data_IF_827978766335
#
_entry.id   IF_827978766335
#
_cell.length_a   1.000
_cell.length_b   1.000
_cell.length_c   1.000
_cell.angle_alpha   90.00
_cell.angle_beta   90.00
_cell.angle_gamma   90.00
#
_symmetry.space_group_name_H-M   'P 1'
#
loop_
_entity.id
_entity.type
_entity.pdbx_description
1 polymer ?
#
# COMPACT_ATOMS: atom_id res chain seq x y z
N UNK A 1 -24.54 -10.70 0.06
CA UNK A 1 -25.75 -10.23 -0.25
C UNK A 1 -26.11 -9.35 0.22
N UNK A 2 -25.76 -8.60 1.83
CA UNK A 2 -25.65 -7.48 1.74
C UNK A 2 -25.18 -5.82 0.84
N UNK A 3 -24.21 -6.24 0.59
CA UNK A 3 -23.03 -5.64 -0.44
C UNK A 3 -24.32 -5.44 -1.85
N UNK A 4 -24.25 -6.15 -2.33
CA UNK A 4 -25.88 -6.75 -3.05
C UNK A 4 -27.08 -5.33 -2.87
N UNK A 5 -27.59 -5.82 -2.04
CA UNK A 5 -28.85 -4.92 -1.86
C UNK A 5 -28.30 -3.29 -1.54
N UNK A 6 -27.01 -2.65 -1.20
CA UNK A 6 -26.42 -1.49 -0.77
C UNK A 6 -26.34 -1.09 -2.55
N UNK A 7 -25.60 -1.94 -3.32
CA UNK A 7 -25.19 -0.85 -4.53
C UNK A 7 -26.23 -1.63 -5.79
N UNK A 8 -26.88 -2.38 -5.88
CA UNK A 8 -28.08 -2.27 -6.90
C UNK A 8 -29.05 -1.28 -6.79
N UNK A 9 -28.98 -0.18 -6.46
CA UNK A 9 -29.62 1.38 -6.81
C UNK A 9 -29.77 1.77 -8.43
N UNK A 10 -31.28 1.40 -8.64
CA UNK A 10 -32.01 2.30 -9.94
C UNK A 10 -31.44 0.86 -11.54
N UNK A 11 -32.18 1.22 -12.59
CA UNK A 11 -32.59 0.05 -12.94
C UNK A 11 -31.47 -0.92 -14.36
N UNK A 12 -30.55 -0.35 -14.22
CA UNK A 12 -29.41 -0.54 -15.33
C UNK A 12 -29.05 -1.78 -14.73
N UNK A 13 -28.25 -3.01 -15.21
CA UNK A 13 -27.89 -4.05 -15.30
C UNK A 13 -26.42 -3.77 -14.26
N UNK A 14 -26.45 -4.11 -12.45
CA UNK A 14 -25.21 -3.80 -11.99
C UNK A 14 -23.99 -4.87 -12.34
N UNK A 15 -23.00 -4.65 -11.80
CA UNK A 15 -21.76 -5.46 -12.28
C UNK A 15 -20.91 -4.97 -10.91
N UNK A 16 -20.21 -6.57 -10.93
CA UNK A 16 -19.24 -6.25 -9.76
C UNK A 16 -18.06 -6.98 -10.30
N UNK A 17 -16.51 -6.15 -9.76
CA UNK A 17 -15.85 -6.90 -10.59
C UNK A 17 -15.14 -7.35 -9.20
N UNK A 18 -14.37 -8.70 -9.23
CA UNK A 18 -13.73 -9.48 -8.19
C UNK A 18 -12.43 -10.00 -8.35
N UNK A 19 -11.13 -9.36 -7.72
CA UNK A 19 -9.86 -10.22 -7.57
C UNK A 19 -9.52 -10.43 -6.43
N UNK A 20 -8.54 -11.48 -6.59
CA UNK A 20 -7.88 -11.93 -5.07
C UNK A 20 -6.18 -12.11 -5.63
N UNK A 21 -5.96 -12.27 -4.01
CA UNK A 21 -4.36 -12.68 -3.87
C UNK A 21 -4.09 -14.19 -4.08
N UNK A 22 -2.86 -14.61 -3.96
CA UNK A 22 -3.00 -15.92 -4.07
C UNK A 22 -2.92 -17.27 -2.74
N UNK A 23 -4.05 -16.36 -1.72
CA UNK A 23 -4.15 -17.23 -0.81
C UNK A 23 -4.98 -18.25 -1.06
N UNK A 24 -5.14 -19.50 -0.39
CA UNK A 24 -5.60 -20.61 -0.61
C UNK A 24 -7.53 -20.66 -0.33
N UNK A 25 -7.57 -19.63 0.89
CA UNK A 25 -8.98 -19.15 1.15
C UNK A 25 -9.48 -18.19 0.22
N UNK A 26 -8.94 -17.92 -0.36
CA UNK A 26 -9.35 -16.91 -1.67
C UNK A 26 -10.44 -17.21 -2.74
N UNK A 27 -9.77 -19.01 -2.53
CA UNK A 27 -10.92 -19.50 -3.75
C UNK A 27 -12.53 -19.88 -3.50
N UNK A 28 -12.25 -20.13 -1.61
CA UNK A 28 -13.58 -20.18 -1.31
C UNK A 28 -14.27 -18.93 -1.43
N UNK A 29 -13.79 -17.71 -0.55
CA UNK A 29 -14.10 -16.65 -0.30
C UNK A 29 -14.53 -16.03 -1.65
N UNK A 30 -13.82 -16.12 -2.83
CA UNK A 30 -14.52 -15.67 -3.90
C UNK A 30 -16.10 -16.06 -4.42
N UNK A 31 -16.00 -17.56 -4.50
CA UNK A 31 -17.44 -18.44 -4.56
C UNK A 31 -18.94 -17.93 -3.97
N UNK A 32 -18.28 -17.61 -2.24
CA UNK A 32 -19.31 -17.57 -1.57
C UNK A 32 -19.42 -15.91 -2.26
N UNK A 33 -18.78 -14.96 -2.45
CA UNK A 33 -19.21 -13.64 -2.92
C UNK A 33 -19.80 -13.88 -3.89
N UNK A 34 -19.35 -14.60 -4.92
CA UNK A 34 -20.20 -14.39 -6.19
C UNK A 34 -21.36 -14.97 -6.27
N UNK A 35 -21.73 -16.03 -5.58
CA UNK A 35 -23.38 -17.08 -4.82
C UNK A 35 -24.12 -15.76 -4.40
N UNK A 36 -23.48 -15.01 -3.68
CA UNK A 36 -24.22 -14.02 -2.60
C UNK A 36 -24.40 -12.75 -3.78
N UNK A 37 -23.70 -12.22 -4.47
CA UNK A 37 -23.57 -11.18 -5.46
C UNK A 37 -24.90 -11.61 -6.63
N UNK A 38 -24.90 -12.98 -7.29
CA UNK A 38 -25.56 -12.83 -8.77
C UNK A 38 -26.90 -13.47 -7.79
N UNK A 39 -27.41 -13.83 -7.02
CA UNK A 39 -28.86 -13.51 -5.60
C UNK A 39 -29.32 -12.11 -6.00
N UNK A 40 -28.68 -11.30 -5.66
CA UNK A 40 -28.81 -9.98 -5.84
C UNK A 40 -29.06 -9.43 -6.98
N UNK A 41 -28.68 -10.31 -8.09
CA UNK A 41 -29.04 -9.57 -9.40
C UNK A 41 -27.66 -9.22 -10.06
N UNK A 42 -26.61 -8.96 -9.22
CA UNK A 42 -25.65 -8.36 -9.89
C UNK A 42 -24.80 -9.24 -11.12
N UNK A 43 -24.35 -9.02 -12.18
CA UNK A 43 -23.18 -9.66 -12.81
C UNK A 43 -21.89 -9.48 -11.91
N UNK A 44 -21.40 -10.71 -11.66
CA UNK A 44 -19.79 -11.00 -11.43
C UNK A 44 -19.21 -11.15 -12.68
N UNK A 45 -17.57 -10.22 -12.27
CA UNK A 45 -16.39 -10.64 -13.72
C UNK A 45 -15.14 -10.69 -12.33
N UNK A 46 -14.99 -12.01 -12.92
CA UNK A 46 -14.04 -12.90 -11.92
C UNK A 46 -12.21 -12.65 -12.52
N UNK A 47 -11.63 -11.99 -12.32
CA UNK A 47 -10.25 -12.03 -12.34
C UNK A 47 -9.41 -12.84 -12.06
N UNK A 48 -9.38 -13.44 -11.46
CA UNK A 48 -8.43 -14.84 -10.45
C UNK A 48 -7.71 -13.70 -9.79
N UNK A 49 -5.88 -14.51 -9.82
CA UNK A 49 -5.00 -13.44 -8.96
C UNK A 49 -4.63 -12.10 -9.91
N UNK A 50 -5.12 -11.13 -9.07
CA UNK A 50 -4.52 -9.63 -9.66
C UNK A 50 -3.90 -8.80 -8.51
N UNK A 51 -3.59 -7.92 -8.61
CA UNK A 51 -2.98 -6.80 -7.71
C UNK A 51 -3.95 -5.52 -7.26
N UNK A 52 -4.37 -5.66 -6.02
CA UNK A 52 -5.07 -4.82 -5.61
C UNK A 52 -5.65 -3.81 -6.39
N UNK A 53 -4.43 -2.71 -6.79
CA UNK A 53 -4.49 -1.14 -7.90
C UNK A 53 -5.66 -2.03 -8.96
N UNK A 54 -4.87 -2.93 -9.26
CA UNK A 54 -5.32 -3.30 -10.72
C UNK A 54 -7.10 -3.68 -10.15
N UNK A 55 -7.38 -3.98 -9.31
CA UNK A 55 -8.98 -4.02 -9.22
C UNK A 55 -9.44 -2.67 -9.37
N UNK A 56 -9.05 -1.99 -8.42
CA UNK A 56 -9.47 -0.39 -8.54
C UNK A 56 -9.28 0.17 -9.52
N UNK A 57 -8.18 0.18 -10.42
CA UNK A 57 -8.36 0.38 -11.94
C UNK A 57 -9.73 -0.02 -12.57
N UNK A 58 -9.25 -1.46 -12.54
CA UNK A 58 -10.88 -2.20 -13.35
C UNK A 58 -11.43 -1.97 -13.05
N UNK A 59 -12.09 -1.85 -11.84
CA UNK A 59 -13.79 -1.02 -11.53
C UNK A 59 -14.16 0.18 -12.27
N UNK A 60 -13.32 0.97 -11.96
CA UNK A 60 -13.68 2.10 -12.94
C UNK A 60 -13.81 2.04 -14.67
N UNK A 61 -12.64 1.45 -15.44
CA UNK A 61 -12.51 1.40 -16.64
C UNK A 61 -13.75 0.42 -17.12
N UNK A 62 -14.27 -0.34 -15.97
CA UNK A 62 -15.20 -1.54 -16.77
C UNK A 62 -16.25 -0.89 -16.49
N UNK A 63 -16.25 0.61 -15.94
CA UNK A 63 -17.61 0.98 -15.24
C UNK A 63 -18.71 -0.08 -14.56
N UNK A 64 -17.80 -0.71 -13.55
CA UNK A 64 -18.71 -1.33 -12.76
C UNK A 64 -19.03 -0.39 -11.59
N UNK A 65 -20.27 -1.06 -10.83
CA UNK A 65 -20.49 -0.84 -9.68
C UNK A 65 -19.71 -0.42 -8.32
N UNK A 66 -19.28 -1.82 -8.27
CA UNK A 66 -18.44 -2.17 -7.13
C UNK A 66 -17.39 -2.80 -7.54
N UNK A 67 -16.07 -2.72 -7.01
CA UNK A 67 -14.96 -3.45 -6.93
C UNK A 67 -14.40 -4.73 -5.52
N UNK A 68 -14.06 -5.64 -5.74
CA UNK A 68 -14.01 -6.00 -4.40
C UNK A 68 -12.58 -6.50 -4.95
N UNK A 69 -11.90 -6.73 -3.79
CA UNK A 69 -10.36 -7.12 -3.92
C UNK A 69 -10.45 -8.53 -2.47
N UNK A 70 -10.22 -9.26 -2.35
CA UNK A 70 -9.82 -10.23 -1.47
C UNK A 70 -8.46 -10.78 -1.24
N UNK A 71 -7.93 -10.09 0.08
CA UNK A 71 -6.72 -10.54 0.66
C UNK A 71 -6.51 -9.61 1.96
N UNK A 72 -5.84 -10.17 2.60
CA UNK A 72 -4.98 -9.72 3.58
C UNK A 72 -3.14 -8.83 3.45
N UNK A 73 -3.23 -8.61 2.17
CA UNK A 73 -2.10 -7.37 1.82
C UNK A 73 -0.50 -8.27 2.09
N UNK A 74 -0.26 -7.70 3.46
CA UNK A 74 1.14 -8.24 3.96
C UNK A 74 1.07 -9.81 4.53
N UNK A 75 0.23 -9.83 5.17
CA UNK A 75 0.25 -10.80 5.89
C UNK A 75 0.55 -11.94 5.67
N UNK A 76 0.68 -13.53 6.31
CA UNK A 76 0.77 -14.61 5.69
C UNK A 76 -0.12 -15.24 5.62
N UNK A 77 -0.28 -16.42 4.66
CA UNK A 77 -1.41 -16.99 4.51
C UNK A 77 -2.81 -17.68 5.04
N UNK A 78 -2.60 -17.47 6.37
CA UNK A 78 -3.26 -17.74 7.43
C UNK A 78 -4.46 -16.83 7.44
N UNK A 79 -4.40 -15.09 7.73
CA UNK A 79 -4.90 -14.33 7.29
C UNK A 79 -5.92 -13.98 5.89
N UNK A 80 -6.96 -13.74 6.06
CA UNK A 80 -7.35 -13.30 4.78
C UNK A 80 -8.75 -11.88 4.95
N UNK A 81 -9.21 -11.42 3.91
CA UNK A 81 -10.13 -10.07 4.39
C UNK A 81 -10.40 -9.51 2.72
N UNK A 82 -11.15 -8.56 2.86
CA UNK A 82 -11.58 -8.25 1.70
C UNK A 82 -12.00 -6.28 1.45
N UNK A 83 -11.27 -6.21 0.55
CA UNK A 83 -11.33 -4.79 0.31
C UNK A 83 -12.57 -4.57 -0.77
N UNK A 84 -12.90 -3.47 -0.41
CA UNK A 84 -13.92 -2.63 -1.45
C UNK A 84 -13.82 -1.28 -1.37
N UNK A 85 -14.32 -1.18 -3.66
CA UNK A 85 -14.16 -0.48 -4.20
C UNK A 85 -15.00 0.12 -4.65
N UNK A 86 -15.68 1.53 -4.70
CA UNK A 86 -16.21 2.35 -5.41
C UNK A 86 -16.47 2.37 -6.96
N UNK A 87 -17.39 2.52 -7.67
CA UNK A 87 -17.75 2.96 -9.20
C UNK A 87 -16.65 3.58 -9.60
N UNK A 88 -15.49 4.73 -9.00
CA UNK A 88 -14.48 5.62 -9.13
C UNK A 88 -13.18 4.60 -8.56
N UNK A 89 -12.55 3.44 -8.31
CA UNK A 89 -12.24 2.65 -7.87
C UNK A 89 -11.69 3.83 -6.20
N UNK A 90 -12.03 3.72 -5.07
CA UNK A 90 -11.88 4.19 -4.04
C UNK A 90 -12.32 3.29 -3.09
N UNK A 91 -11.66 3.19 -1.69
CA UNK A 91 -12.03 2.67 -0.77
C UNK A 91 -13.07 3.20 -0.32
N UNK A 92 -14.01 1.95 0.27
CA UNK A 92 -16.07 2.62 0.77
C UNK A 92 -15.24 3.35 1.98
N UNK A 93 -16.18 4.51 2.34
CA UNK A 93 -15.60 5.41 3.80
C UNK A 93 -16.43 4.47 4.45
N UNK A 94 -16.02 4.90 6.15
CA UNK A 94 -16.67 4.19 7.12
C UNK A 94 -18.21 3.91 7.26
N UNK A 95 -18.62 5.36 6.99
CA UNK A 95 -20.15 5.35 7.03
C UNK A 95 -20.85 4.23 6.27
N UNK A 96 -20.33 4.33 4.87
CA UNK A 96 -20.33 2.93 4.16
C UNK A 96 -20.29 1.61 4.62
N UNK A 97 -19.38 1.38 4.67
CA UNK A 97 -18.73 -0.03 5.41
C UNK A 97 -20.20 -0.32 6.73
N UNK A 98 -20.51 0.57 7.49
CA UNK A 98 -20.89 0.73 8.58
C UNK A 98 -22.62 0.16 8.51
N UNK A 99 -22.78 0.76 7.46
CA UNK A 99 -24.16 0.77 6.67
C UNK A 99 -24.25 -0.43 5.76
N UNK A 100 -23.20 -1.07 5.58
CA UNK A 100 -23.33 -2.50 4.90
C UNK A 100 -23.42 -3.46 6.16
N UNK A 101 -22.55 -3.45 7.40
CA UNK A 101 -22.84 -4.22 8.52
C UNK A 101 -24.10 -4.48 9.19
N UNK A 102 -24.56 -3.43 8.63
CA UNK A 102 -25.91 -3.12 9.61
C UNK A 102 -27.28 -4.02 8.49
N UNK A 103 -26.68 -3.86 7.14
CA UNK A 103 -27.46 -4.59 6.31
C UNK A 103 -26.97 -6.26 6.58
N UNK A 104 -25.76 -6.76 6.98
CA UNK A 104 -25.43 -8.30 7.12
C UNK A 104 -26.44 -8.82 8.56
N UNK A 105 -26.97 -7.74 9.24
CA UNK A 105 -27.56 -7.99 10.51
C UNK A 105 -29.31 -8.32 9.65
N UNK A 106 -29.48 -7.95 9.09
CA UNK A 106 -30.94 -8.02 8.66
C UNK A 106 -31.29 -9.14 7.52
N UNK A 107 -32.99 -9.06 7.52
CA UNK A 107 -33.37 -10.22 6.05
C UNK A 107 -33.32 -9.56 5.22
N UNK A 108 -32.19 -10.44 4.46
CA UNK A 108 -31.86 -10.19 3.03
C UNK A 108 -32.39 -11.01 1.96
N UNK A 109 -33.73 -12.21 2.51
CA UNK A 109 -34.10 -12.92 1.56
C UNK A 109 -35.38 -11.87 1.02
N UNK A 110 -36.08 -11.50 1.64
CA UNK A 110 -36.68 -10.51 0.92
C UNK A 110 -36.53 -9.48 -0.72
N UNK A 111 -35.09 -9.55 -0.20
CA UNK A 111 -34.81 -8.35 -1.17
C UNK A 111 -34.00 -9.63 -2.79
N UNK A 112 -33.63 -10.41 -2.60
CA UNK A 112 -33.40 -11.61 -3.45
C UNK A 112 -34.06 -11.03 -4.89
N UNK A 113 -33.24 -11.01 -5.86
CA UNK A 113 -33.96 -10.95 -7.25
C UNK A 113 -34.31 -12.38 -8.13
N UNK A 114 -35.50 -11.48 -8.61
CA UNK A 114 -36.37 -12.75 -9.25
C UNK A 114 -35.53 -13.61 -10.39
N UNK A 115 -36.40 -14.78 -10.45
CA UNK A 115 -35.65 -16.12 -11.47
C UNK A 115 -34.67 -14.69 -12.91
N UNK A 116 -35.76 -14.54 -13.91
CA UNK A 116 -35.08 -13.65 -15.09
C UNK A 116 -33.86 -12.27 -14.80
N UNK A 117 -33.71 -11.95 -13.13
CA UNK A 117 -32.93 -10.91 -13.01
C UNK A 117 -31.77 -11.36 -12.18
N UNK A 118 -31.48 -12.64 -11.77
CA UNK A 118 -30.22 -13.32 -11.38
C UNK A 118 -29.39 -13.08 -12.33
N UNK A 119 -28.26 -12.67 -11.46
CA UNK A 119 -26.67 -12.29 -12.21
C UNK A 119 -26.15 -13.55 -12.99
N UNK A 120 -24.82 -12.91 -13.80
CA UNK A 120 -24.23 -13.85 -14.93
C UNK A 120 -22.97 -13.73 -13.85
N UNK A 121 -21.97 -15.16 -13.85
CA UNK A 121 -20.80 -14.58 -13.69
C UNK A 121 -19.86 -15.26 -14.52
N UNK A 122 -19.16 -14.18 -15.14
CA UNK A 122 -17.89 -14.34 -15.92
C UNK A 122 -16.49 -13.85 -15.87
N UNK A 123 -15.89 -15.39 -16.25
CA UNK A 123 -14.13 -15.20 -15.98
C UNK A 123 -13.58 -14.51 -17.17
N UNK A 124 -12.64 -13.39 -16.94
CA UNK A 124 -12.14 -12.49 -17.62
C UNK A 124 -10.82 -12.67 -17.73
N UNK A 125 -9.85 -13.41 -18.79
CA UNK A 125 -8.71 -13.84 -18.69
C UNK A 125 -8.00 -12.34 -19.53
N UNK A 126 -8.18 -11.44 -19.99
CA UNK A 126 -7.17 -10.35 -20.11
C UNK A 126 -6.76 -9.44 -19.50
N UNK A 127 -7.82 -9.73 -17.97
CA UNK A 127 -7.78 -8.83 -17.02
C UNK A 127 -6.14 -8.26 -16.26
N UNK A 128 -5.31 -8.92 -16.50
CA UNK A 128 -3.80 -8.62 -16.45
C UNK A 128 -2.98 -7.89 -17.21
N UNK A 129 -3.85 -8.57 -19.00
CA UNK A 129 -2.67 -7.49 -19.89
C UNK A 129 -3.84 -5.99 -19.83
N UNK A 130 -4.96 -5.76 -19.13
CA UNK A 130 -5.24 -4.59 -19.37
C UNK A 130 -4.61 -3.48 -18.57
N UNK A 131 -4.21 -4.45 -17.60
CA UNK A 131 -3.77 -3.89 -16.59
C UNK A 131 -1.91 -3.68 -16.84
N UNK A 132 -1.32 -4.11 -17.78
CA UNK A 132 -0.33 -4.16 -18.16
C UNK A 132 -0.15 -2.76 -18.63
N UNK A 133 -0.88 -2.95 -19.78
CA UNK A 133 -1.40 -1.56 -20.32
C UNK A 133 -1.37 -0.14 -20.05
N UNK A 134 -2.25 -0.19 -18.84
CA UNK A 134 -1.99 0.42 -18.06
C UNK A 134 -1.07 1.04 -17.26
N UNK A 135 -0.29 0.25 -16.66
CA UNK A 135 1.03 0.48 -16.40
C UNK A 135 1.91 1.06 -17.06
N UNK A 136 1.74 0.28 -18.85
CA UNK A 136 2.84 1.04 -19.52
C UNK A 136 2.83 2.38 -19.78
N UNK A 137 1.66 2.67 -19.72
CA UNK A 137 0.65 4.21 -19.79
C UNK A 137 0.95 5.29 -18.65
N UNK A 138 1.93 4.63 -17.04
CA UNK A 138 2.29 5.60 -16.98
C UNK A 138 4.05 5.93 -16.47
N UNK A 139 4.63 5.01 -17.62
CA UNK A 139 5.94 5.00 -17.50
C UNK A 139 6.05 5.97 -19.42
N UNK A 140 7.82 6.73 -19.02
CA UNK A 140 7.47 7.53 -20.13
C UNK A 140 7.79 6.86 -21.34
N UNK A 141 6.66 7.27 -22.44
CA UNK A 141 6.69 6.71 -23.77
C UNK A 141 8.72 6.60 -24.41
N UNK A 142 9.33 7.91 -24.22
CA UNK A 142 10.77 8.07 -24.79
C UNK A 142 11.65 7.79 -23.66
N UNK A 143 11.34 6.86 -23.12
CA UNK A 143 11.86 5.70 -22.15
C UNK A 143 12.38 4.21 -22.39
N UNK A 144 13.01 4.00 -22.26
CA UNK A 144 13.09 2.22 -21.84
C UNK A 144 14.00 1.82 -20.73
N UNK A 145 13.95 0.35 -20.24
CA UNK A 145 14.77 -0.22 -19.18
C UNK A 145 16.07 -0.73 -19.72
N UNK A 146 16.11 -1.14 -21.08
CA UNK A 146 17.46 -1.47 -21.39
C UNK A 146 18.91 -1.12 -20.63
N UNK A 147 19.31 -2.39 -20.57
CA UNK A 147 20.84 -2.36 -19.66
C UNK A 147 20.53 -2.56 -18.23
N UNK A 148 19.32 -2.51 -17.67
CA UNK A 148 18.95 -2.80 -16.04
C UNK A 148 18.69 -3.74 -16.05
N UNK A 149 19.50 -4.41 -15.09
CA UNK A 149 19.88 -5.97 -14.27
C UNK A 149 18.59 -5.94 -13.20
N UNK A 150 17.50 -6.38 -13.18
CA UNK A 150 16.52 -5.78 -12.34
C UNK A 150 16.41 -7.26 -11.38
N UNK A 151 16.37 -7.38 -10.24
CA UNK A 151 15.24 -8.53 -9.08
C UNK A 151 14.37 -8.25 -8.72
N UNK A 152 13.21 -8.89 -9.23
CA UNK A 152 11.75 -8.65 -8.84
C UNK A 152 11.60 -9.71 -7.52
N UNK A 153 10.83 -9.23 -7.10
CA UNK A 153 10.29 -10.35 -5.28
C UNK A 153 8.70 -9.91 -5.51
N UNK A 154 8.01 -10.28 -5.63
CA UNK A 154 6.58 -10.62 -6.16
C UNK A 154 5.89 -11.22 -4.57
N UNK A 155 6.35 -11.53 -3.32
CA UNK A 155 5.55 -11.90 -2.46
C UNK A 155 5.02 -13.45 -2.64
N UNK A 156 5.23 -14.22 -3.74
CA UNK A 156 4.57 -15.16 -4.46
C UNK A 156 2.53 -14.98 -4.08
N UNK A 157 2.43 -13.24 -4.27
CA UNK A 157 0.96 -12.71 -4.12
C UNK A 157 0.54 -12.36 -5.52
N UNK A 158 -0.19 -11.60 -5.72
CA UNK A 158 -0.95 -11.09 -6.94
C UNK A 158 -0.06 -10.61 -7.85
N UNK A 159 1.36 -10.01 -7.89
CA UNK A 159 1.70 -9.49 -8.88
C UNK A 159 2.88 -10.39 -9.46
N UNK A 160 2.89 -11.69 -9.37
CA UNK A 160 3.46 -12.25 -9.98
C UNK A 160 3.62 -12.82 -11.02
N UNK A 161 2.48 -12.58 -11.94
CA UNK A 161 2.34 -12.23 -13.48
C UNK A 161 2.71 -10.91 -14.31
N UNK A 162 1.80 -9.84 -13.19
CA UNK A 162 2.16 -8.50 -14.09
C UNK A 162 3.42 -7.45 -13.85
N UNK A 163 3.93 -7.66 -12.67
CA UNK A 163 5.25 -7.27 -12.35
C UNK A 163 6.49 -7.62 -12.92
N UNK A 164 6.97 -9.44 -13.27
CA UNK A 164 7.84 -9.01 -14.47
C UNK A 164 7.55 -9.37 -15.64
N UNK A 165 6.69 -9.28 -16.13
CA UNK A 165 6.29 -9.01 -17.36
C UNK A 165 6.19 -7.55 -17.90
N UNK A 166 6.21 -6.68 -16.99
CA UNK A 166 5.61 -5.47 -17.34
C UNK A 166 7.30 -5.03 -17.67
N UNK A 167 7.80 -5.23 -16.58
CA UNK A 167 9.79 -4.75 -16.60
C UNK A 167 10.23 -5.36 -17.56
N UNK A 168 10.15 -6.69 -18.18
CA UNK A 168 10.40 -7.38 -19.45
C UNK A 168 9.78 -6.64 -20.62
N UNK A 169 8.87 -6.08 -21.08
CA UNK A 169 8.28 -5.72 -21.74
C UNK A 169 8.96 -4.20 -22.03
N UNK A 170 9.23 -3.75 -20.90
CA UNK A 170 9.92 -2.58 -21.08
C UNK A 170 11.44 -2.49 -20.86
N UNK A 171 11.81 -3.34 -21.27
CA UNK A 171 13.50 -3.99 -21.55
C UNK A 171 14.41 -4.37 -21.07
N UNK A 172 13.95 -4.01 -19.58
CA UNK A 172 15.09 -4.74 -18.80
C UNK A 172 14.93 -5.94 -18.41
N UNK A 173 16.59 -6.90 -17.83
CA UNK A 173 16.94 -8.08 -17.76
C UNK A 173 16.29 -7.87 -16.09
N UNK A 174 14.89 -9.01 -16.78
CA UNK A 174 15.11 -9.70 -14.71
C UNK A 174 14.94 -10.75 -14.59
N UNK A 175 15.38 -10.56 -13.23
CA UNK A 175 15.32 -11.80 -12.33
C UNK A 175 14.29 -12.08 -11.36
N UNK A 176 13.49 -12.89 -11.53
CA UNK A 176 11.86 -13.50 -10.50
C UNK A 176 12.69 -14.32 -9.27
N UNK A 177 12.14 -13.91 -8.15
CA UNK A 177 11.85 -14.52 -7.00
C UNK A 177 10.37 -14.29 -6.15
N UNK A 178 10.16 -15.23 -5.48
CA UNK A 178 8.81 -15.55 -5.08
C UNK A 178 7.98 -15.49 -6.37
N UNK A 179 7.74 -15.92 -6.77
CA UNK A 179 6.74 -15.95 -8.53
C UNK A 179 6.09 -17.16 -8.73
N UNK A 180 5.99 -17.69 -7.73
CA UNK A 180 5.50 -19.56 -8.06
C UNK A 180 4.43 -19.87 -6.89
N UNK A 181 3.35 -18.96 -6.68
CA UNK A 181 2.53 -19.44 -5.70
C UNK A 181 1.94 -20.75 -5.61
N UNK A 182 1.72 -21.42 -4.40
CA UNK A 182 1.19 -22.66 -4.25
C UNK A 182 -0.27 -22.44 -3.02
N UNK A 183 -0.57 -20.92 -2.54
CA UNK A 183 -1.52 -20.78 -2.15
C UNK A 183 -1.07 -20.13 -0.60
N UNK A 184 -0.20 -21.30 0.23
CA UNK A 184 0.15 -21.33 1.24
C UNK A 184 1.76 -20.40 1.85
N UNK A 185 2.20 -19.95 0.54
CA UNK A 185 3.78 -19.39 0.65
C UNK A 185 3.34 -17.93 0.34
N UNK A 186 2.66 -17.16 0.35
CA UNK A 186 2.39 -15.35 0.27
C UNK A 186 3.08 -14.83 1.27
N UNK A 187 3.71 -13.89 0.87
CA UNK A 187 4.84 -13.13 2.02
C UNK A 187 5.44 -13.94 3.11
N UNK A 188 5.77 -15.44 2.82
CA UNK A 188 6.63 -16.11 3.64
C UNK A 188 7.89 -15.74 3.31
N UNK A 189 8.48 -15.40 4.62
CA UNK A 189 9.87 -14.95 3.92
C UNK A 189 10.51 -14.49 2.87
N UNK A 190 9.52 -13.28 2.17
CA UNK A 190 9.78 -13.13 1.00
C UNK A 190 9.06 -11.44 0.85
N UNK A 191 9.06 -10.80 0.10
CA UNK A 191 8.64 -9.35 -0.28
C UNK A 191 8.64 -7.85 0.49
N UNK A 192 7.97 -7.00 0.25
CA UNK A 192 8.30 -5.88 0.85
C UNK A 192 8.22 -5.81 2.57
N UNK A 193 8.13 -6.97 3.55
CA UNK A 193 8.22 -6.81 4.58
C UNK A 193 9.52 -7.49 5.03
N UNK A 194 9.98 -8.18 4.14
CA UNK A 194 10.94 -9.23 4.47
C UNK A 194 11.96 -9.00 2.90
N UNK A 195 13.11 -8.04 2.93
CA UNK A 195 13.83 -7.81 2.24
C UNK A 195 15.20 -8.90 1.87
N UNK A 196 15.48 -9.52 2.75
CA UNK A 196 16.83 -9.99 2.56
C UNK A 196 16.99 -11.13 2.08
N UNK A 197 15.94 -11.81 1.29
CA UNK A 197 16.02 -12.64 0.02
C UNK A 197 16.47 -12.04 -1.20
N UNK A 198 15.89 -10.99 -1.01
CA UNK A 198 15.89 -9.65 -2.39
C UNK A 198 17.39 -9.25 -2.48
N UNK A 199 18.05 -8.50 -1.61
CA UNK A 199 19.20 -8.31 -0.86
C UNK A 199 20.21 -9.20 -0.95
N UNK A 200 20.31 -10.41 -0.75
CA UNK A 200 20.99 -11.52 -1.46
C UNK A 200 21.05 -11.71 -2.76
N UNK A 201 20.15 -11.99 -3.28
CA UNK A 201 19.78 -12.15 -4.60
C UNK A 201 20.51 -10.88 -5.41
N UNK A 202 20.52 -9.95 -5.29
CA UNK A 202 20.44 -8.49 -5.68
C UNK A 202 22.44 -8.42 -6.06
N UNK A 203 22.68 -8.95 -4.58
CA UNK A 203 24.67 -9.19 -4.50
C UNK A 203 24.94 -10.17 -5.38
N UNK A 204 24.28 -11.52 -5.48
CA UNK A 204 24.66 -12.20 -6.25
C UNK A 204 24.32 -12.09 -7.74
N UNK A 205 23.52 -11.76 -7.78
CA UNK A 205 23.43 -11.67 -9.70
C UNK A 205 23.93 -10.66 -10.07
N UNK A 206 24.81 -9.71 -9.17
CA UNK A 206 25.51 -7.98 -9.57
C UNK A 206 23.99 -7.51 -10.40
N UNK A 207 23.05 -7.13 -9.73
CA UNK A 207 21.89 -6.66 -10.51
C UNK A 207 21.73 -5.60 -9.70
N UNK A 208 21.42 -4.31 -10.26
CA UNK A 208 21.43 -2.59 -10.30
C UNK A 208 20.58 -2.44 -9.57
N UNK A 209 19.06 -3.04 -9.42
CA UNK A 209 18.78 -2.51 -8.19
C UNK A 209 17.61 -4.27 -8.04
N UNK A 210 17.05 -3.77 -6.70
CA UNK A 210 16.13 -5.11 -6.38
C UNK A 210 14.81 -4.21 -5.94
N UNK A 211 13.65 -4.59 -6.69
CA UNK A 211 12.36 -4.86 -6.27
C UNK A 211 11.54 -5.82 -5.27
N UNK A 212 10.67 -5.26 -4.57
CA UNK A 212 10.13 -6.31 -3.58
C UNK A 212 8.39 -5.62 -3.56
N UNK A 213 7.78 -6.58 -4.20
CA UNK A 213 6.37 -5.72 -3.82
C UNK A 213 5.23 -6.69 -2.66
N UNK A 214 4.61 -6.65 -1.87
CA UNK A 214 3.54 -6.98 -0.57
C UNK A 214 2.47 -8.07 -1.64
N UNK A 215 2.37 -8.71 -0.74
CA UNK A 215 0.78 -10.17 -1.21
C UNK A 215 0.02 -9.92 -2.28
N UNK A 216 -0.31 -8.31 -2.13
CA UNK A 216 -1.17 -8.03 -3.02
C UNK A 216 -0.90 -6.90 -3.87
N UNK A 217 0.29 -6.03 -3.74
CA UNK A 217 1.02 -5.27 -4.88
C UNK A 217 0.85 -3.67 -4.67
N UNK A 218 0.25 -3.80 -3.72
CA UNK A 218 -0.32 -2.05 -3.23
C UNK A 218 1.35 -1.80 -2.66
N UNK A 219 2.21 -2.53 -1.92
CA UNK A 219 3.48 -1.58 -1.27
C UNK A 219 4.73 -1.64 -2.52
N UNK A 220 5.30 -1.08 -1.81
CA UNK A 220 7.05 -1.22 -2.59
C UNK A 220 8.51 -1.09 -1.34
N UNK A 221 8.97 -2.04 -1.47
CA UNK A 221 10.24 -2.45 -1.34
C UNK A 221 11.36 -1.61 -2.31
N UNK A 222 12.36 -1.39 -2.38
CA UNK A 222 13.79 -0.94 -3.31
C UNK A 222 15.09 -1.79 -2.30
N UNK A 223 15.91 -2.39 -2.80
CA UNK A 223 17.06 -2.52 -2.74
C UNK A 223 17.77 -2.48 -3.45
N UNK A 224 19.36 -1.31 -3.18
CA UNK A 224 20.03 -1.01 -4.33
C UNK A 224 21.02 -2.08 -4.12
N UNK A 225 22.46 -2.15 -5.72
CA UNK A 225 22.80 -2.84 -5.86
C UNK A 225 24.22 -3.05 -5.05
N UNK A 226 24.19 -2.53 -3.78
CA UNK A 226 24.87 -2.92 -2.70
C UNK A 226 24.17 -3.72 -1.72
N UNK A 227 22.93 -4.17 -1.54
CA UNK A 227 22.37 -4.64 -0.93
C UNK A 227 21.09 -3.95 0.34
N UNK A 228 21.49 -2.53 -0.05
CA UNK A 228 20.60 -2.04 1.22
C UNK A 228 19.68 -1.35 1.04
N UNK A 229 18.62 -1.57 2.03
CA UNK A 229 17.02 -1.05 1.90
C UNK A 229 17.18 0.31 1.75
N UNK A 230 16.18 0.94 0.65
CA UNK A 230 15.85 1.91 0.11
C UNK A 230 14.08 1.90 0.28
N UNK A 231 13.70 2.38 1.77
CA UNK A 231 12.17 2.43 2.45
C UNK A 231 11.44 3.95 1.66
N UNK A 232 10.13 3.23 2.02
CA UNK A 232 8.95 4.59 1.27
C UNK A 232 9.57 6.28 2.40
N UNK A 233 10.14 6.00 3.13
CA UNK A 233 10.39 7.93 3.60
C UNK A 233 11.09 8.28 1.79
N UNK A 234 12.41 7.62 1.59
CA UNK A 234 13.60 7.67 0.46
C UNK A 234 12.48 7.63 -0.50
N UNK A 235 11.97 7.00 -1.33
CA UNK A 235 11.02 6.99 -2.48
C UNK A 235 10.16 7.75 -2.32
N UNK A 236 9.58 8.45 -1.41
CA UNK A 236 9.02 10.10 -1.25
C UNK A 236 9.53 10.81 -1.83
N UNK A 237 10.41 11.03 -0.98
CA UNK A 237 11.78 11.77 -1.17
C UNK A 237 12.20 12.39 -2.51
N UNK A 238 12.49 11.20 -3.02
CA UNK A 238 12.82 11.00 -4.42
C UNK A 238 11.61 11.97 -4.93
N UNK A 239 10.42 10.88 -5.47
CA UNK A 239 9.51 11.10 -6.33
C UNK A 239 9.56 12.64 -5.99
N UNK A 240 8.97 13.11 -5.13
CA UNK A 240 8.54 14.73 -4.75
C UNK A 240 10.00 15.81 -5.20
N UNK A 241 10.92 15.39 -5.26
CA UNK A 241 11.76 16.09 -5.58
C UNK A 241 12.09 16.47 -7.05
N UNK A 242 11.89 15.35 -7.77
CA UNK A 242 11.69 15.24 -8.99
C UNK A 242 10.64 15.98 -10.01
N UNK A 243 9.43 15.35 -9.01
CA UNK A 243 8.20 16.07 -9.54
C UNK A 243 7.76 17.27 -8.83
N UNK A 244 8.86 18.32 -8.15
CA UNK A 244 8.88 19.21 -7.70
C UNK A 244 9.78 20.13 -8.80
N UNK A 245 10.96 19.33 -9.64
CA UNK A 245 11.67 19.65 -10.71
C UNK A 245 11.54 19.81 -12.02
N UNK A 246 10.08 18.95 -11.87
CA UNK A 246 9.38 18.81 -12.88
C UNK A 246 8.37 19.71 -13.06
N UNK A 247 7.75 20.43 -11.90
CA UNK A 247 6.90 21.30 -12.27
C UNK A 247 5.48 20.83 -11.60
N UNK A 248 5.29 19.20 -11.27
CA UNK A 248 4.30 18.56 -11.37
C UNK A 248 3.76 18.00 -9.96
N UNK A 249 4.57 18.95 -9.26
CA UNK A 249 4.52 18.24 -7.35
C UNK A 249 3.12 19.37 -6.99
N UNK A 250 1.76 19.10 -7.05
CA UNK A 250 1.07 20.53 -6.51
C UNK A 250 1.40 20.88 -5.24
N UNK A 251 0.53 22.15 -5.33
CA UNK A 251 1.18 23.06 -3.77
C UNK A 251 2.34 23.12 -3.47
N UNK A 252 3.53 22.06 -4.02
CA UNK A 252 5.09 21.94 -3.00
C UNK A 252 4.73 21.16 -1.87
N UNK A 253 3.87 20.16 -1.87
CA UNK A 253 3.19 19.45 -0.45
C UNK A 253 3.62 18.28 -0.80
N UNK A 254 3.42 17.06 -0.47
CA UNK A 254 3.86 15.71 0.26
C UNK A 254 2.73 15.60 1.39
N UNK A 255 2.04 14.42 1.59
CA UNK A 255 1.56 13.75 2.75
C UNK A 255 2.38 12.27 3.13
N UNK A 256 2.84 12.84 4.41
CA UNK A 256 3.36 11.46 4.89
C UNK A 256 2.68 11.31 6.01
N UNK A 257 2.53 9.95 6.63
CA UNK A 257 2.30 10.08 8.03
C UNK A 257 3.05 10.33 9.41
N UNK A 258 2.46 10.25 10.68
CA UNK A 258 3.04 10.65 12.12
C UNK A 258 4.45 9.68 12.27
N UNK A 259 4.50 8.82 11.31
CA UNK A 259 5.40 8.23 11.57
C UNK A 259 6.35 8.08 10.44
N UNK A 260 6.51 8.89 9.37
CA UNK A 260 7.34 8.96 8.53
C UNK A 260 8.92 10.12 9.20
N UNK A 261 9.79 9.26 8.72
CA UNK A 261 11.01 10.27 9.58
C UNK A 261 11.34 11.86 9.37
N UNK A 262 12.23 12.25 10.61
CA UNK A 262 12.26 13.62 10.52
C UNK A 262 12.90 13.97 9.40
N UNK A 263 14.30 12.99 8.71
CA UNK A 263 15.20 13.36 7.45
C UNK A 263 14.43 13.28 6.47
N UNK A 264 13.60 12.99 6.50
CA UNK A 264 12.63 13.24 5.19
C UNK A 264 12.34 14.42 5.28
N UNK A 265 11.23 15.43 6.57
CA UNK A 265 10.93 16.52 6.51
C UNK A 265 12.16 17.41 6.53
N UNK A 266 13.30 17.42 6.91
CA UNK A 266 14.23 17.91 6.79
C UNK A 266 15.14 18.23 5.28
N UNK A 267 14.90 17.25 4.63
CA UNK A 267 15.28 17.13 3.56
C UNK A 267 13.99 17.77 2.59
N UNK A 268 13.02 17.60 2.63
CA UNK A 268 11.79 17.97 1.81
C UNK A 268 11.81 19.56 2.20
N UNK A 269 12.32 20.15 3.61
CA UNK A 269 12.16 21.64 3.63
C UNK A 269 13.57 22.60 3.03
N UNK A 270 14.46 21.01 2.78
CA UNK A 270 15.75 22.12 2.34
C UNK A 270 15.43 22.37 0.06
N UNK A 271 14.39 21.12 -0.30
CA UNK A 271 14.16 21.98 -1.42
C UNK A 271 12.75 22.44 -1.74
N UNK A 272 12.16 23.43 -0.67
CA UNK A 272 10.99 24.16 -0.60
C UNK A 272 9.55 23.35 -0.79
N UNK A 273 9.99 22.39 -0.26
CA UNK A 273 8.60 21.09 0.01
C UNK A 273 8.46 20.77 1.07
N UNK A 274 6.92 21.15 1.14
CA UNK A 274 5.88 20.91 2.58
C UNK A 274 5.95 19.42 3.07
N UNK A 275 6.12 18.77 4.24
CA UNK A 275 5.42 17.46 4.82
C UNK A 275 4.67 17.96 5.22
N UNK A 276 3.02 17.39 4.97
CA UNK A 276 2.06 17.42 5.71
C UNK A 276 2.04 15.96 6.41
N UNK A 277 1.60 15.55 7.94
CA UNK A 277 1.87 14.64 8.68
C UNK A 277 0.06 14.07 8.72
N UNK A 278 -0.78 13.07 8.26
CA UNK A 278 -1.73 12.07 8.70
C UNK A 278 -1.55 11.31 9.49
N UNK A 279 -2.91 10.83 9.85
CA UNK A 279 -2.67 9.49 11.24
C UNK A 279 -1.78 8.75 10.11
N UNK A 280 -1.55 7.76 10.51
CA UNK A 280 -1.09 6.16 10.41
C UNK A 280 -2.65 5.52 9.70
N UNK A 281 -2.32 5.05 8.08
CA UNK A 281 -3.23 4.33 7.52
C UNK A 281 -3.30 5.07 5.95
N UNK A 282 -3.08 4.27 4.97
CA UNK A 282 -3.27 4.70 3.70
C UNK A 282 -4.99 5.57 3.46
N UNK A 283 -5.55 5.41 3.91
CA UNK A 283 -6.98 6.17 3.80
C UNK A 283 -6.63 7.42 4.67
N UNK A 284 -5.82 7.67 5.75
CA UNK A 284 -5.80 8.66 6.09
C UNK A 284 -5.17 9.54 5.33
N UNK A 285 -3.96 9.11 4.52
CA UNK A 285 -2.88 9.55 3.56
C UNK A 285 -3.62 10.26 2.66
N UNK A 286 -4.62 9.12 1.90
CA UNK A 286 -5.40 9.38 0.50
C UNK A 286 -6.32 10.54 1.19
N UNK A 287 -7.27 10.42 2.37
CA UNK A 287 -8.26 11.69 2.50
C UNK A 287 -7.68 13.11 2.62
N UNK A 288 -6.40 13.22 3.63
CA UNK A 288 -5.15 14.42 3.37
C UNK A 288 -4.99 14.86 1.96
N UNK A 289 -4.56 13.79 1.11
CA UNK A 289 -4.07 14.44 -0.39
C UNK A 289 -5.15 14.88 -1.18
N UNK A 290 -6.19 14.71 -0.65
CA UNK A 290 -7.68 14.96 -1.77
C UNK A 290 -8.19 15.97 -1.05
N UNK A 291 -8.29 16.58 0.63
CA UNK A 291 -8.65 17.87 1.25
C UNK A 291 -7.93 19.34 1.14
N UNK A 292 -6.25 18.63 0.61
CA UNK A 292 -5.38 19.66 0.65
C UNK A 292 -5.17 19.60 -1.03
N UNK A 293 -5.54 18.73 -1.60
CA UNK A 293 -5.42 19.08 -3.41
C UNK A 293 -4.10 18.23 -3.69
N UNK A 294 -3.52 17.53 -3.21
CA UNK A 294 -1.78 17.51 -3.36
C UNK A 294 -2.23 15.73 -3.93
N UNK A 295 -0.53 15.58 -5.13
CA UNK A 295 -0.86 14.28 -6.05
C UNK A 295 -0.18 13.79 -5.32
N UNK A 296 0.85 13.62 -4.35
CA UNK A 296 1.91 12.66 -3.86
C UNK A 296 1.63 12.58 -2.09
N UNK A 297 1.74 11.07 -2.09
CA UNK A 297 1.22 11.25 -0.58
C UNK A 297 2.43 9.52 -0.26
N UNK A 298 2.32 9.31 0.90
CA UNK A 298 3.00 7.78 1.83
C UNK A 298 2.89 7.72 2.74
N UNK A 299 3.39 5.95 3.17
CA UNK A 299 4.00 5.95 4.49
C UNK A 299 5.88 4.79 4.32
N UNK A 300 6.16 5.39 5.30
CA UNK A 300 7.51 4.36 5.76
C UNK A 300 7.65 3.30 5.02
N UNK A 301 6.48 2.64 5.41
CA UNK A 301 6.24 1.22 4.61
C UNK A 301 5.73 1.11 3.01
N UNK A 302 5.93 2.02 2.56
CA UNK A 302 6.21 2.14 1.07
C UNK A 302 5.09 1.89 0.54
N UNK A 303 3.64 1.67 1.00
CA UNK A 303 2.40 2.24 0.46
C UNK A 303 2.28 3.58 -0.10
N UNK A 304 2.43 4.05 -1.44
CA UNK A 304 2.34 5.25 -2.07
C UNK A 304 1.57 5.25 -3.12
N UNK A 305 1.04 6.28 -3.04
CA UNK A 305 -0.07 6.80 -3.56
C UNK A 305 0.47 8.10 -4.33
N UNK A 306 0.14 8.23 -5.98
CA UNK A 306 0.73 8.77 -7.29
C UNK A 306 -0.64 9.24 -7.61
N UNK A 307 -1.63 10.10 -7.09
CA UNK A 307 -2.82 10.44 -7.68
C UNK A 307 -3.28 10.88 -9.22
N UNK A 308 -2.21 11.54 -9.94
CA UNK A 308 -2.05 11.84 -11.42
C UNK A 308 -2.50 10.42 -11.97
N UNK A 309 -1.78 9.28 -11.52
CA UNK A 309 -1.61 7.54 -12.03
C UNK A 309 -3.39 6.89 -11.28
N UNK A 310 -3.03 7.01 -10.17
CA UNK A 310 -4.23 5.79 -9.65
C UNK A 310 -4.68 6.55 -8.17
N UNK A 311 -5.84 5.80 -7.86
CA UNK A 311 -6.96 5.99 -7.13
C UNK A 311 -6.43 5.47 -5.95
N UNK A 312 -5.29 4.28 -5.50
CA UNK A 312 -4.56 4.00 -3.91
C UNK A 312 -3.31 4.16 -3.97
N UNK A 313 -2.78 2.73 -3.51
CA UNK A 313 -0.98 2.91 -3.53
C UNK A 313 -0.79 1.94 -4.42
N UNK A 314 -0.10 1.94 -5.31
CA UNK A 314 0.68 0.73 -6.62
C UNK A 314 1.65 0.95 -6.59
N UNK A 315 2.50 -0.45 -5.94
CA UNK A 315 3.84 -0.78 -5.95
C UNK A 315 4.59 -0.69 -7.16
N UNK A 316 3.64 -0.96 -8.43
CA UNK A 316 4.12 -1.12 -9.66
C UNK A 316 4.43 -0.34 -10.46
N UNK A 317 3.37 0.64 -10.14
CA UNK A 317 3.67 2.59 -10.61
C UNK A 317 4.82 2.74 -9.75
N UNK A 318 4.91 2.82 -8.75
CA UNK A 318 5.83 3.54 -7.94
C UNK A 318 7.04 2.78 -8.40
N UNK A 319 7.52 2.13 -8.94
CA UNK A 319 8.81 1.27 -8.99
C UNK A 319 8.81 1.45 -10.64
N UNK A 320 8.29 1.99 -11.31
CA UNK A 320 8.32 1.95 -12.48
C UNK A 320 8.99 3.54 -12.73
N UNK A 321 7.97 4.86 -11.70
CA UNK A 321 8.55 6.26 -11.69
C UNK A 321 10.22 5.87 -11.13
N UNK A 322 10.38 5.23 -10.24
CA UNK A 322 11.49 4.90 -9.94
C UNK A 322 12.77 4.66 -10.33
N UNK A 323 12.22 3.76 -11.54
CA UNK A 323 13.17 2.81 -12.55
C UNK A 323 13.44 4.18 -13.58
N UNK A 324 12.09 4.99 -13.67
CA UNK A 324 12.57 6.18 -15.15
C UNK A 324 13.33 6.92 -14.65
N UNK A 325 13.28 7.57 -13.32
CA UNK A 325 14.01 8.34 -12.30
C UNK A 325 15.69 7.82 -12.75
N UNK A 326 15.98 6.78 -12.56
CA UNK A 326 17.21 5.88 -12.31
C UNK A 326 17.88 6.09 -13.47
N UNK A 327 17.20 5.46 -14.47
CA UNK A 327 17.52 5.44 -16.19
C UNK A 327 17.82 7.05 -16.84
N UNK A 328 17.23 7.76 -16.52
CA UNK A 328 17.31 9.47 -16.83
C UNK A 328 18.60 9.81 -16.39
N UNK A 329 18.87 9.68 -14.80
CA UNK A 329 20.11 9.87 -14.43
C UNK A 329 21.60 9.23 -14.64
N UNK A 330 21.25 8.04 -14.93
CA UNK A 330 22.08 6.92 -15.55
C UNK A 330 23.50 6.57 -14.16
N UNK A 331 22.94 6.87 -13.01
CA UNK A 331 23.45 6.61 -11.89
C UNK A 331 23.62 5.22 -11.06
N UNK A 332 24.04 4.95 -10.30
CA UNK A 332 23.71 3.84 -9.25
C UNK A 332 22.38 3.73 -8.68
N UNK A 333 22.10 2.93 -7.95
CA UNK A 333 20.40 2.91 -7.04
C UNK A 333 21.14 3.50 -6.09
N UNK A 334 22.02 2.96 -5.54
CA UNK A 334 22.67 3.70 -4.02
C UNK A 334 23.18 5.29 -3.93
N UNK A 335 23.30 5.45 -5.10
CA UNK A 335 24.16 7.16 -5.38
C UNK A 335 22.76 7.83 -5.41
N UNK A 336 21.74 7.76 -5.90
CA UNK A 336 20.67 8.07 -6.28
C UNK A 336 18.98 8.02 -5.61
N UNK A 337 18.73 6.74 -4.67
CA UNK A 337 18.03 6.98 -3.63
C UNK A 337 18.19 6.83 -2.30
N UNK A 338 19.57 7.10 -1.89
CA UNK A 338 19.62 7.34 -0.86
C UNK A 338 19.59 9.09 -0.43
N UNK A 339 18.90 9.74 -0.24
CA UNK A 339 18.74 10.92 -0.36
C UNK A 339 19.13 11.66 0.73
N UNK A 340 19.00 11.13 2.21
CA UNK A 340 18.98 11.47 3.38
C UNK A 340 19.68 10.88 5.14
N UNK A 341 20.14 10.51 5.39
CA UNK A 341 20.41 9.76 6.62
C UNK A 341 19.16 9.87 7.54
N UNK A 342 18.36 8.42 7.95
CA UNK A 342 16.91 8.57 8.41
C UNK A 342 17.81 9.04 10.15
N UNK A 343 17.00 9.89 11.08
CA UNK A 343 17.34 9.34 12.23
C UNK A 343 16.94 8.13 12.87
N UNK A 344 17.89 7.89 13.47
CA UNK A 344 17.37 6.23 14.66
C UNK A 344 16.22 6.67 15.45
N UNK A 345 15.23 5.68 15.33
CA UNK A 345 14.02 5.24 15.42
C UNK A 345 14.10 4.32 16.65
N UNK A 346 13.06 4.01 17.79
CA UNK A 346 13.02 3.07 18.37
C UNK A 346 11.66 2.63 18.52
N UNK A 347 10.38 1.76 18.07
CA UNK A 347 9.06 1.33 17.98
C UNK A 347 8.96 0.42 19.11
N UNK A 348 8.06 0.55 20.23
CA UNK A 348 7.70 0.35 21.11
C UNK A 348 6.73 -0.33 21.20
N UNK A 349 5.96 -1.68 21.51
CA UNK A 349 4.79 -2.09 21.74
C UNK A 349 4.25 -2.51 23.30
N UNK A 350 3.32 -2.15 23.39
CA UNK A 350 2.68 -2.54 24.95
C UNK A 350 1.38 -3.62 24.77
N UNK A 351 1.10 -3.81 25.11
CA UNK A 351 0.01 -4.71 25.34
C UNK A 351 -0.84 -3.92 26.03
N UNK A 352 -1.62 -3.35 25.80
CA UNK A 352 -3.00 -2.62 27.07
C UNK A 352 -4.48 -3.24 27.07
N UNK A 353 -4.85 -2.87 28.21
CA UNK A 353 -5.98 -3.69 28.66
C UNK A 353 -7.07 -2.66 28.09
N UNK A 354 -6.69 -1.46 28.22
CA UNK A 354 -7.84 -0.34 28.19
C UNK A 354 -7.34 0.80 27.23
N UNK A 355 -8.10 0.74 25.99
CA UNK A 355 -8.04 1.76 24.81
C UNK A 355 -8.27 2.98 25.22
N UNK A 356 -8.91 3.50 25.91
CA UNK A 356 -8.82 4.72 26.69
C UNK A 356 -8.06 5.43 27.48
N UNK A 357 -6.41 4.43 27.51
CA UNK A 357 -5.17 4.75 28.37
C UNK A 357 -4.58 6.40 28.10
N UNK A 358 -4.45 6.68 26.71
CA UNK A 358 -4.35 7.77 25.98
C UNK A 358 -4.98 8.98 26.58
N UNK A 359 -5.97 8.61 27.35
CA UNK A 359 -7.52 9.92 27.70
C UNK A 359 -6.84 10.48 29.16
N UNK A 360 -6.05 9.90 30.32
CA UNK A 360 -5.57 9.44 31.44
C UNK A 360 -4.56 11.14 31.57
N UNK A 361 -5.37 11.57 32.39
CA UNK A 361 -4.07 12.89 32.61
C UNK A 361 -2.93 12.72 33.05
N UNK A 362 -2.93 11.69 34.01
CA UNK A 362 -1.63 11.25 34.41
C UNK A 362 -0.28 10.77 32.86
N UNK A 363 -1.05 10.16 31.71
CA UNK A 363 -0.54 9.79 30.69
C UNK A 363 -0.43 11.02 29.88
N UNK A 364 -0.78 11.79 29.89
CA UNK A 364 -1.26 13.13 28.89
C UNK A 364 0.08 13.60 29.45
N UNK A 365 0.27 14.12 30.63
CA UNK A 365 1.14 14.73 31.57
C UNK A 365 2.71 13.79 31.26
N UNK A 366 2.95 12.73 31.49
CA UNK A 366 3.34 11.85 31.11
C UNK A 366 4.33 12.08 29.41
N UNK A 367 3.64 12.04 28.46
CA UNK A 367 3.93 11.94 27.24
C UNK A 367 4.59 13.11 26.90
N UNK A 368 3.80 14.60 27.79
CA UNK A 368 3.90 15.87 27.34
C UNK A 368 5.80 15.77 28.01
N UNK A 369 6.32 14.99 29.44
CA UNK A 369 7.50 15.08 29.68
C UNK A 369 8.71 14.76 29.11
N UNK A 370 8.02 13.31 27.84
CA UNK A 370 9.04 13.04 27.35
C UNK A 370 8.97 13.49 26.10
N UNK A 371 7.80 14.53 25.45
CA UNK A 371 8.17 15.30 24.37
C UNK A 371 8.70 16.50 24.54
N UNK A 372 8.94 17.04 26.20
CA UNK A 372 9.98 18.03 26.18
C UNK A 372 11.67 17.59 26.50
N UNK A 373 11.77 16.00 27.18
CA UNK A 373 13.02 15.77 26.71
C UNK A 373 13.78 15.43 25.26
N UNK A 374 12.68 14.95 24.18
CA UNK A 374 13.08 14.92 23.04
C UNK A 374 13.41 16.00 22.48
N UNK A 375 13.57 16.94 22.94
CA UNK A 375 13.84 18.70 22.01
C UNK A 375 13.72 18.65 20.75
N UNK A 376 14.32 19.59 20.30
CA UNK A 376 14.02 20.32 18.73
C UNK A 376 14.38 18.89 17.55
N UNK A 377 15.59 17.82 18.05
CA UNK A 377 16.17 17.17 17.16
C UNK A 377 15.37 16.05 17.06
N UNK A 378 14.20 15.81 17.70
CA UNK A 378 13.61 14.47 18.57
C UNK A 378 12.18 14.47 17.91
N UNK A 379 11.27 13.60 18.10
CA UNK A 379 10.17 13.57 18.82
C UNK A 379 9.33 11.97 19.20
N UNK A 380 8.95 12.12 20.04
CA UNK A 380 8.02 10.84 20.17
C UNK A 380 6.87 10.63 19.79
N UNK A 381 6.03 9.61 19.46
CA UNK A 381 4.67 9.43 18.76
C UNK A 381 4.00 8.42 19.78
N UNK A 382 3.13 8.88 20.21
CA UNK A 382 2.24 7.59 20.99
C UNK A 382 0.74 7.33 20.42
N UNK A 383 0.54 6.17 20.29
CA UNK A 383 -0.86 6.05 19.52
C UNK A 383 -1.61 4.46 19.96
N UNK A 384 -2.82 4.49 19.48
CA UNK A 384 -2.99 3.24 20.01
C UNK A 384 -3.57 2.28 18.74
N UNK A 385 -2.84 1.02 18.43
CA UNK A 385 -3.06 0.13 17.60
C UNK A 385 -4.47 0.30 16.62
N UNK A 386 -4.68 0.39 15.04
CA UNK A 386 -6.03 0.36 14.90
C UNK A 386 -6.78 -1.19 14.57
N UNK A 387 -5.68 -2.56 15.48
CA UNK A 387 -6.31 -3.40 14.75
C UNK A 387 -5.94 -4.01 15.61
N UNK A 388 -4.73 -3.80 16.72
CA UNK A 388 -4.50 -4.71 17.74
C UNK A 388 -4.68 -3.84 19.07
N UNK A 389 -5.17 -4.66 20.17
CA UNK A 389 -4.81 -4.00 21.68
C UNK A 389 -4.07 -3.70 22.10
N UNK A 390 -2.82 -2.68 21.26
CA UNK A 390 -1.31 -2.33 21.60
C UNK A 390 -1.64 -0.77 21.67
N UNK A 391 -0.62 -0.30 22.67
CA UNK A 391 -0.39 1.02 22.40
C UNK A 391 1.10 0.98 21.80
N UNK A 392 1.18 1.60 20.80
CA UNK A 392 2.66 1.85 20.22
C UNK A 392 3.45 3.52 20.23
N UNK A 393 4.54 3.18 20.33
CA UNK A 393 5.23 4.35 21.03
C UNK A 393 6.54 4.06 20.02
N UNK A 394 6.54 5.41 19.56
CA UNK A 394 7.90 5.55 18.63
C UNK A 394 8.69 6.72 19.19
N UNK A 395 9.65 6.78 19.13
CA UNK A 395 10.71 7.57 19.73
C UNK A 395 11.70 7.68 18.59
N UNK A 396 12.15 9.19 18.34
CA UNK A 396 13.04 9.16 17.23
C UNK A 396 13.87 10.81 17.46
N UNK A 397 15.28 10.63 17.78
CA UNK A 397 16.43 11.40 17.82
C UNK A 397 17.58 11.09 16.54
N UNK A 398 18.36 12.51 17.15
CA UNK A 398 19.26 12.47 16.35
C UNK A 398 20.67 11.92 17.60
N UNK A 399 20.05 11.30 19.06
CA UNK A 399 20.47 11.07 19.57
C UNK A 399 20.46 10.23 20.64
N UNK A 400 21.53 8.97 20.12
CA UNK A 400 20.92 7.31 20.63
C UNK A 400 20.38 7.86 22.43
N UNK A 401 21.66 8.15 23.39
CA UNK A 401 21.24 8.18 24.29
C UNK A 401 19.96 8.90 24.80
N UNK A 402 19.13 10.02 24.66
CA UNK A 402 17.92 10.10 24.30
C UNK A 402 17.01 8.91 23.95
N UNK A 403 16.96 8.70 23.33
CA UNK A 403 16.09 7.60 22.68
C UNK A 403 16.77 6.26 23.38
N UNK A 404 17.67 5.73 24.09
CA UNK A 404 17.49 4.61 25.86
C UNK A 404 17.60 5.26 26.97
N UNK A 405 17.36 6.05 27.37
CA UNK A 405 16.64 6.78 28.36
C UNK A 405 15.25 7.10 28.18
N UNK A 406 14.49 7.32 27.07
CA UNK A 406 13.37 7.68 26.64
C UNK A 406 12.82 6.40 27.19
N UNK A 407 13.08 5.27 25.90
CA UNK A 407 12.63 3.91 26.28
C UNK A 407 12.82 3.48 27.12
N UNK A 408 13.97 3.58 27.93
CA UNK A 408 13.31 2.92 29.56
C UNK A 408 12.46 3.91 30.56
N UNK A 409 12.34 4.71 30.31
CA UNK A 409 11.09 5.78 31.00
C UNK A 409 9.79 5.26 30.34
N UNK A 410 9.40 5.47 29.14
CA UNK A 410 8.13 4.54 28.49
C UNK A 410 7.88 2.96 29.21
N UNK A 411 9.07 2.18 28.79
CA UNK A 411 8.93 1.12 29.33
C UNK A 411 8.27 0.63 30.53
N UNK A 412 9.09 1.56 31.55
CA UNK A 412 8.64 1.85 32.84
C UNK A 412 7.34 1.72 33.26
N UNK A 413 6.77 3.08 32.40
CA UNK A 413 5.45 4.07 32.50
C UNK A 413 4.47 2.95 32.38
N UNK A 414 4.76 2.04 30.84
CA UNK A 414 3.60 1.23 30.18
C UNK A 414 3.41 -0.34 30.70
N UNK A 415 4.61 -0.63 31.47
CA UNK A 415 4.67 -1.73 31.68
C UNK A 415 3.83 -2.50 32.82
#
# INVERSE_FOLDING_TARGET
MALGKHFTVGEHRHKVVIGKDTRLSGYMIEQALTSGLLSMGMDVFLFGPIPTPAVAMLTKSMRADLGIMITASHNQYQDNGIKIFDKNGNKLSDKTEIEIEHLMESELENSLAGPEKIGRAKRLEDANGRYIEFLKGTFPKSQRLDGLKIVIDCANGASYISAPLILWELGAEVIQIATQPNGTNINFECGSTNTNKLAKKVLEEKADIGIALDGDGDRLAVIDEKGHLVNGDQILALLAIEMSKDKKLKNNNVVGTSMANMGLETLLKKHNIGLIRAKVGDRYVKEKMISEDLNLGGEQSGHIILRDFTSSGDGIVVALQVLSILSRKKGKASDCLHLFSPLPQNLINFPVKERNILDHEDTKLFIKSCEEKVSEDGRIVVRMSGTEPLLRVMIESGNQHTIDELTESVTKYFS
#
